data_IF_608072657396
#
_entry.id   IF_608072657396
#
_cell.length_a   1.000
_cell.length_b   1.000
_cell.length_c   1.000
_cell.angle_alpha   90.00
_cell.angle_beta   90.00
_cell.angle_gamma   90.00
#
_symmetry.space_group_name_H-M   'P 1'
#
loop_
_entity.id
_entity.type
_entity.pdbx_description
1 polymer ?
#
# COMPACT_ATOMS: atom_id res chain seq x y z
N UNK A 1 -10.69 -21.81 -3.42
CA UNK A 1 -12.36 -20.87 -3.60
C UNK A 1 -11.65 -19.32 -3.61
N UNK A 2 -11.64 -18.82 -4.34
CA UNK A 2 -11.66 -17.23 -4.80
C UNK A 2 -12.82 -16.23 -3.92
N UNK A 3 -12.69 -16.31 -2.88
CA UNK A 3 -13.26 -14.83 -2.30
C UNK A 3 -13.85 -13.80 -3.16
N UNK A 4 -14.57 -13.87 -3.85
CA UNK A 4 -15.43 -12.68 -4.11
C UNK A 4 -15.52 -11.70 -3.60
N UNK A 5 -15.14 -10.82 -2.71
CA UNK A 5 -15.26 -9.61 -1.56
C UNK A 5 -16.09 -8.73 -3.13
N UNK A 6 -17.72 -8.59 -3.06
CA UNK A 6 -17.92 -7.14 -4.22
C UNK A 6 -18.01 -6.49 -2.71
N UNK A 7 -17.45 -5.28 -3.75
CA UNK A 7 -17.66 -4.07 -3.02
C UNK A 7 -18.64 -3.58 -2.63
N UNK A 8 -18.88 -3.92 -1.52
CA UNK A 8 -19.38 -3.31 -0.23
C UNK A 8 -19.19 -2.08 0.22
N UNK A 9 -19.27 -0.80 0.30
CA UNK A 9 -18.57 0.39 0.67
C UNK A 9 -18.63 -0.07 2.06
N UNK A 10 -17.68 -0.86 2.31
CA UNK A 10 -17.56 -0.93 3.89
C UNK A 10 -16.18 0.73 4.22
N UNK A 11 -17.00 1.50 4.87
CA UNK A 11 -16.52 2.43 5.57
C UNK A 11 -16.10 1.95 6.62
N UNK A 12 -14.54 1.80 6.54
CA UNK A 12 -13.62 1.49 7.47
C UNK A 12 -13.21 3.30 8.09
N UNK A 13 -13.43 2.99 9.40
CA UNK A 13 -13.41 4.31 10.37
C UNK A 13 -11.80 4.55 9.73
N UNK A 14 -11.29 6.10 10.09
CA UNK A 14 -9.91 6.26 9.85
C UNK A 14 -9.20 5.80 10.32
N UNK A 15 -9.38 5.35 11.65
CA UNK A 15 -9.02 4.45 12.62
C UNK A 15 -8.36 3.40 12.38
N UNK A 16 -9.26 2.77 11.58
CA UNK A 16 -8.37 1.36 10.72
C UNK A 16 -7.31 1.54 9.74
N UNK A 17 -7.57 2.48 9.24
CA UNK A 17 -6.76 2.62 7.85
C UNK A 17 -5.38 3.51 8.40
N UNK A 18 -5.49 3.99 9.96
CA UNK A 18 -4.16 4.60 10.77
C UNK A 18 -3.54 3.65 11.41
N UNK A 19 -4.33 2.33 11.18
CA UNK A 19 -3.21 1.43 11.88
C UNK A 19 -2.41 0.02 11.51
N UNK A 20 -3.82 -0.21 10.39
CA UNK A 20 -3.50 -1.34 9.59
C UNK A 20 -2.21 -1.57 9.11
N UNK A 21 -1.56 -1.20 8.42
CA UNK A 21 0.04 -1.43 7.66
C UNK A 21 0.75 -1.56 8.76
N UNK A 22 1.30 -0.47 9.66
CA UNK A 22 1.94 -1.04 10.66
C UNK A 22 1.99 -2.12 11.61
N UNK A 23 0.90 -2.11 11.78
CA UNK A 23 0.22 -3.58 12.92
C UNK A 23 -0.03 -4.74 11.99
N UNK A 24 -0.36 -4.74 10.78
CA UNK A 24 0.12 -5.86 10.27
C UNK A 24 1.78 -6.56 9.93
N UNK A 25 2.46 -5.45 9.75
CA UNK A 25 3.98 -5.99 9.93
C UNK A 25 4.09 -6.34 11.28
N UNK A 26 3.92 -5.59 12.61
CA UNK A 26 4.32 -6.07 13.74
C UNK A 26 3.66 -7.52 14.22
N UNK A 27 2.28 -7.62 13.20
CA UNK A 27 1.74 -8.95 14.48
C UNK A 27 2.28 -10.06 13.09
N UNK A 28 2.54 -9.86 11.59
CA UNK A 28 2.86 -10.95 10.46
C UNK A 28 4.68 -11.12 11.31
N UNK A 29 5.04 -10.35 11.47
CA UNK A 29 6.38 -10.74 12.25
C UNK A 29 6.62 -11.38 13.35
N UNK A 30 5.79 -11.51 13.98
CA UNK A 30 5.43 -11.91 15.76
C UNK A 30 5.06 -13.89 15.77
N UNK A 31 6.15 -14.04 16.22
CA UNK A 31 6.08 -15.75 16.18
C UNK A 31 5.19 -15.62 16.71
N UNK A 32 4.91 -15.09 18.30
CA UNK A 32 3.79 -15.51 19.06
C UNK A 32 2.23 -14.99 18.91
N UNK A 33 2.19 -13.84 17.86
CA UNK A 33 1.17 -13.74 17.56
C UNK A 33 0.29 -15.15 17.25
N UNK A 34 -1.66 -14.97 17.48
CA UNK A 34 -2.59 -15.90 17.64
C UNK A 34 -2.94 -15.66 15.58
N UNK A 35 -3.28 -17.02 15.18
CA UNK A 35 -3.43 -17.19 14.23
C UNK A 35 -4.75 -16.20 13.58
N UNK A 36 -5.97 -15.97 14.57
CA UNK A 36 -6.73 -15.20 14.72
C UNK A 36 -6.56 -13.33 14.41
N UNK A 37 -4.98 -13.27 15.17
CA UNK A 37 -4.98 -11.90 15.31
C UNK A 37 -3.85 -11.88 14.14
N UNK A 38 -3.68 -12.90 13.64
CA UNK A 38 -2.59 -12.15 12.06
C UNK A 38 -3.66 -12.15 11.18
N UNK A 39 -4.64 -12.91 10.94
CA UNK A 39 -5.83 -13.17 9.60
C UNK A 39 -6.64 -11.49 10.02
N UNK A 40 -6.71 -11.21 11.07
CA UNK A 40 -7.65 -10.12 10.65
C UNK A 40 -6.65 -8.40 10.87
N UNK A 41 -5.50 -8.31 10.59
CA UNK A 41 -4.59 -7.44 11.07
C UNK A 41 -3.95 -7.48 9.47
N UNK A 42 -3.66 -8.92 9.02
CA UNK A 42 -3.30 -8.61 7.59
C UNK A 42 -4.66 -8.70 6.49
N UNK A 43 -5.75 -8.72 7.15
CA UNK A 43 -6.98 -7.84 6.23
C UNK A 43 -7.17 -6.48 6.18
N UNK A 44 -6.83 -5.67 7.34
CA UNK A 44 -6.83 -4.37 7.87
C UNK A 44 -5.26 -3.69 6.91
N UNK A 45 -4.71 -4.35 7.01
CA UNK A 45 -3.43 -4.06 5.82
C UNK A 45 -3.75 -4.05 4.16
N UNK A 46 -4.34 -5.45 3.85
CA UNK A 46 -4.79 -5.47 2.58
C UNK A 46 -5.48 -4.64 2.12
N UNK A 47 -6.25 -3.91 2.60
CA UNK A 47 -7.58 -2.80 2.54
C UNK A 47 -7.02 -1.88 2.49
N UNK A 48 -6.15 -1.20 3.37
CA UNK A 48 -5.31 -0.26 2.93
C UNK A 48 -4.50 0.11 1.86
N UNK A 49 -3.66 -1.16 1.03
CA UNK A 49 -3.34 -1.36 0.38
C UNK A 49 -4.15 -1.07 -0.77
N UNK A 50 -5.28 -1.75 -0.79
CA UNK A 50 -6.48 -1.78 -1.98
C UNK A 50 -7.08 -0.47 -1.95
N UNK A 51 -7.10 0.41 -1.18
CA UNK A 51 -7.37 1.92 -1.24
C UNK A 51 -6.66 2.72 -1.80
N UNK A 52 -4.96 2.50 -1.38
CA UNK A 52 -4.36 3.19 -2.00
C UNK A 52 -4.15 2.88 -3.54
N UNK A 53 -4.25 1.83 -4.07
CA UNK A 53 -4.24 1.00 -5.40
C UNK A 53 -5.79 1.57 -6.70
N UNK A 54 -6.56 2.05 -5.73
CA UNK A 54 -7.81 2.77 -6.20
C UNK A 54 -7.42 3.92 -6.25
N UNK A 55 -6.97 4.40 -5.39
CA UNK A 55 -6.38 6.01 -5.40
C UNK A 55 -5.44 6.30 -6.75
N UNK A 56 -4.42 5.53 -6.80
CA UNK A 56 -3.47 5.61 -7.69
C UNK A 56 -4.72 5.08 -9.60
N UNK A 57 -5.38 4.38 -9.55
CA UNK A 57 -6.28 3.62 -10.59
C UNK A 57 -6.81 5.23 -10.75
N UNK A 58 -7.99 5.73 -10.09
CA UNK A 58 -8.44 7.06 -10.18
C UNK A 58 -7.71 7.87 -11.14
N UNK A 59 -6.14 8.03 -10.74
CA UNK A 59 -5.57 9.37 -11.45
C UNK A 59 -5.02 9.08 -12.91
N UNK A 60 -5.07 9.41 -13.58
CA UNK A 60 -4.76 9.11 -15.33
C UNK A 60 -3.53 9.37 -15.38
N UNK A 61 -2.61 10.53 -14.76
CA UNK A 61 -1.21 10.08 -14.48
C UNK A 61 -0.27 9.02 -13.96
N UNK A 62 -1.06 8.46 -12.89
CA UNK A 62 -0.77 7.77 -11.68
C UNK A 62 -0.40 6.33 -12.37
N UNK A 63 -2.17 6.35 -13.21
CA UNK A 63 -2.21 4.79 -13.91
C UNK A 63 -1.92 4.67 -14.67
N UNK A 64 -1.12 5.34 -15.97
CA UNK A 64 -0.62 5.63 -16.73
C UNK A 64 1.55 4.82 -16.62
N UNK A 65 1.59 5.75 -15.46
CA UNK A 65 3.05 5.14 -14.48
C UNK A 65 3.26 3.85 -14.14
N UNK A 66 1.54 3.44 -13.98
CA UNK A 66 1.60 1.84 -13.01
C UNK A 66 1.69 0.85 -14.25
N UNK A 67 1.22 1.60 -15.47
CA UNK A 67 0.83 0.66 -16.66
C UNK A 67 2.27 0.26 -17.46
N UNK A 68 3.57 1.75 -16.89
CA UNK A 68 4.22 0.78 -17.56
C UNK A 68 5.51 0.17 -16.66
N UNK A 69 5.21 -0.26 -15.45
CA UNK A 69 6.03 -0.78 -15.00
C UNK A 69 5.65 -2.28 -14.33
N UNK A 70 4.29 -2.34 -14.97
CA UNK A 70 3.65 -3.68 -15.35
C UNK A 70 3.73 -4.29 -16.14
N UNK A 71 4.03 -5.43 -15.94
CA UNK A 71 4.20 -6.66 -17.12
C UNK A 71 2.60 -6.53 -17.69
N UNK A 72 2.34 -5.99 -18.95
CA UNK A 72 1.08 -6.00 -19.90
C UNK A 72 0.43 -7.35 -19.89
N UNK A 73 -0.89 -7.47 -19.82
CA UNK A 73 -1.54 -8.94 -19.62
C UNK A 73 -1.54 -9.39 -21.19
N UNK A 74 -1.50 -10.41 -21.51
CA UNK A 74 -1.75 -11.38 -23.00
C UNK A 74 -2.53 -10.92 -22.95
N UNK A 75 -3.28 -10.50 -24.82
CA UNK A 75 -4.40 -10.56 -25.42
C UNK A 75 -5.56 -11.79 -24.95
N UNK A 76 -5.08 -12.79 -24.82
CA UNK A 76 -5.42 -13.86 -24.46
C UNK A 76 -6.00 -13.83 -22.43
N UNK A 77 -5.48 -13.36 -22.10
CA UNK A 77 -5.14 -13.54 -20.72
C UNK A 77 -6.66 -12.22 -20.44
N UNK A 78 -6.29 -10.85 -21.17
CA UNK A 78 -7.89 -9.63 -21.43
C UNK A 78 -9.52 -10.71 -21.38
N UNK A 79 -9.05 -11.47 -22.35
CA UNK A 79 -10.57 -11.56 -23.04
C UNK A 79 -10.63 -13.61 -22.29
N UNK A 80 -10.18 -13.78 -21.70
CA UNK A 80 -10.30 -15.04 -20.77
C UNK A 80 -10.70 -14.61 -19.28
N UNK A 81 -10.36 -13.16 -18.95
CA UNK A 81 -10.75 -12.62 -17.45
C UNK A 81 -11.82 -11.39 -17.87
N UNK A 82 -12.49 -10.98 -19.04
CA UNK A 82 -13.08 -10.46 -19.48
C UNK A 82 -12.36 -8.60 -19.01
N UNK A 83 -11.27 -8.25 -19.52
CA UNK A 83 -11.16 -7.19 -19.04
C UNK A 83 -9.31 -7.54 -17.97
N UNK A 84 -9.36 -6.68 -16.98
CA UNK A 84 -8.15 -6.24 -16.87
C UNK A 84 -8.07 -6.36 -14.61
N UNK A 85 -7.56 -7.82 -14.54
CA UNK A 85 -7.73 -7.67 -12.67
C UNK A 85 -6.30 -7.74 -11.77
N UNK A 86 -6.47 -6.69 -11.85
CA UNK A 86 -5.11 -6.31 -10.48
C UNK A 86 -5.14 -6.65 -9.08
N UNK A 87 -4.79 -7.00 -8.60
CA UNK A 87 -4.47 -7.28 -6.84
C UNK A 87 -2.73 -6.60 -6.46
N UNK A 88 -2.76 -6.83 -5.52
CA UNK A 88 -1.76 -6.62 -4.74
C UNK A 88 -1.96 -7.47 -3.27
N UNK A 89 -0.71 -8.56 -3.18
CA UNK A 89 -0.70 -9.59 -2.45
C UNK A 89 0.58 -9.17 -1.56
N UNK A 90 0.49 -8.19 -0.33
CA UNK A 90 1.26 -7.91 0.73
C UNK A 90 2.24 -9.24 1.42
N UNK A 91 3.13 -9.19 1.59
CA UNK A 91 4.34 -10.49 2.54
C UNK A 91 4.32 -9.23 4.22
N UNK A 92 3.43 -9.77 4.75
CA UNK A 92 3.91 -8.98 6.08
C UNK A 92 4.20 -9.87 6.84
N UNK A 93 4.56 -10.89 6.98
CA UNK A 93 5.96 -12.27 7.24
C UNK A 93 6.82 -11.93 6.83
N UNK A 94 7.43 -12.03 5.75
CA UNK A 94 8.70 -10.94 5.48
C UNK A 94 9.18 -9.40 5.77
N UNK A 95 7.89 -8.71 6.62
CA UNK A 95 8.15 -7.48 6.75
C UNK A 95 9.51 -6.99 7.24
N UNK A 96 10.29 -6.25 7.42
CA UNK A 96 11.59 -5.32 8.33
C UNK A 96 11.15 -4.10 8.48
N UNK A 97 11.48 -4.15 10.15
CA UNK A 97 11.56 -2.87 10.35
C UNK A 97 13.47 -2.34 10.01
N UNK A 98 13.15 -0.93 9.38
CA UNK A 98 14.19 0.06 9.17
C UNK A 98 14.72 0.35 9.80
N UNK A 99 13.79 0.92 11.05
CA UNK A 99 14.65 1.86 11.72
C UNK A 99 13.59 3.13 11.64
N UNK A 100 13.98 4.45 12.26
CA UNK A 100 12.72 5.55 12.44
C UNK A 100 13.61 6.56 11.45
N UNK A 101 12.74 7.19 10.74
CA UNK A 101 12.97 7.84 9.46
C UNK A 101 12.06 9.40 9.77
N UNK A 102 12.41 9.67 9.24
CA UNK A 102 12.27 11.43 9.35
C UNK A 102 10.91 11.60 8.08
N UNK A 103 9.72 12.03 8.89
CA UNK A 103 8.85 12.53 8.20
C UNK A 103 8.72 13.41 7.33
N UNK A 104 8.34 13.66 6.11
CA UNK A 104 8.47 14.68 4.70
C UNK A 104 7.20 15.21 5.73
N UNK A 105 7.54 16.74 6.46
CA UNK A 105 6.93 17.21 6.98
C UNK A 105 7.10 18.61 6.72
N UNK A 106 6.08 19.66 6.01
CA UNK A 106 6.29 21.15 5.87
C UNK A 106 6.42 21.97 7.05
N UNK A 107 6.98 21.89 7.99
CA UNK A 107 6.72 22.79 9.12
C UNK A 107 7.64 22.55 10.55
N UNK A 108 7.00 22.41 11.78
CA UNK A 108 7.82 21.80 12.75
C UNK A 108 8.25 20.77 12.27
N UNK A 109 9.50 19.98 12.95
CA UNK A 109 9.96 18.59 12.62
C UNK A 109 9.54 17.88 13.48
N UNK A 110 8.70 16.65 13.22
CA UNK A 110 8.35 15.85 13.61
C UNK A 110 9.08 14.54 14.19
N UNK A 111 8.99 14.19 15.58
CA UNK A 111 9.51 13.34 16.34
C UNK A 111 10.16 12.13 15.04
N UNK A 112 11.16 11.42 14.43
CA UNK A 112 11.26 10.17 13.69
C UNK A 112 10.60 8.95 14.20
N UNK A 113 9.66 8.80 13.35
CA UNK A 113 8.60 7.40 12.97
C UNK A 113 9.13 6.47 12.90
N UNK A 114 8.53 5.42 13.55
CA UNK A 114 9.36 3.90 13.09
C UNK A 114 8.78 3.73 11.84
N UNK A 115 9.57 2.78 10.82
CA UNK A 115 9.20 2.85 9.65
C UNK A 115 9.80 0.98 9.14
N UNK A 116 8.83 0.66 8.57
CA UNK A 116 8.76 -0.41 7.54
C UNK A 116 9.04 -0.93 6.32
N UNK A 117 9.86 -1.64 6.08
CA UNK A 117 9.70 -2.05 4.63
C UNK A 117 8.93 -3.35 4.32
N UNK A 118 7.87 -3.36 3.75
CA UNK A 118 7.03 -3.97 3.30
C UNK A 118 7.05 -4.79 1.60
N UNK A 119 7.21 -6.16 1.75
CA UNK A 119 7.70 -6.50 0.14
C UNK A 119 5.69 -6.93 -0.20
N UNK A 120 5.54 -6.42 -1.38
CA UNK A 120 4.41 -6.70 -1.97
C UNK A 120 4.43 -7.33 -3.44
N UNK A 121 3.87 -8.33 -3.94
CA UNK A 121 3.66 -8.77 -5.32
C UNK A 121 2.26 -8.31 -5.71
N UNK A 122 2.90 -7.11 -7.25
CA UNK A 122 1.22 -6.83 -7.63
C UNK A 122 0.85 -7.85 -8.72
N UNK A 123 -0.05 -8.45 -9.05
CA UNK A 123 -0.65 -9.33 -9.90
C UNK A 123 -1.48 -8.77 -10.97
N UNK A 124 -1.68 -9.37 -12.18
CA UNK A 124 -2.44 -9.13 -13.51
C UNK A 124 -2.55 -10.02 -13.88
N UNK A 125 -4.10 -10.57 -13.73
CA UNK A 125 -4.93 -11.38 -14.50
C UNK A 125 -4.35 -12.87 -13.37
N UNK A 126 -3.73 -12.23 -12.42
CA UNK A 126 -3.06 -13.80 -11.81
C UNK A 126 -1.66 -13.92 -12.20
N UNK A 127 -1.31 -13.41 -13.05
CA UNK A 127 0.38 -13.40 -13.12
C UNK A 127 1.01 -12.18 -12.17
N UNK A 128 2.67 -12.36 -12.11
CA UNK A 128 3.17 -11.33 -11.41
C UNK A 128 3.04 -10.43 -12.44
N UNK A 129 2.75 -9.30 -12.25
CA UNK A 129 3.15 -7.71 -12.97
C UNK A 129 3.94 -6.90 -12.42
N UNK A 130 4.18 -6.84 -11.65
CA UNK A 130 5.26 -6.57 -10.50
C UNK A 130 5.84 -6.84 -9.12
N UNK A 131 7.28 -6.41 -8.98
CA UNK A 131 7.90 -7.07 -7.53
C UNK A 131 7.52 -5.26 -6.86
N UNK A 132 7.18 -5.04 -5.50
CA UNK A 132 6.74 -3.68 -5.17
C UNK A 132 7.67 -4.14 -3.61
N UNK A 133 7.98 -3.38 -3.01
CA UNK A 133 8.04 -3.01 -1.54
C UNK A 133 8.03 -1.35 -1.31
N UNK A 134 6.83 -1.72 -0.22
CA UNK A 134 6.00 -0.13 0.67
C UNK A 134 7.13 0.37 1.70
N UNK A 135 7.65 1.13 1.58
CA UNK A 135 7.89 1.91 3.11
C UNK A 135 6.72 2.76 3.73
N UNK A 136 6.48 1.66 4.95
CA UNK A 136 5.27 1.96 5.78
C UNK A 136 5.61 2.78 6.75
N UNK A 137 4.79 3.50 7.69
CA UNK A 137 5.15 4.15 9.33
C UNK A 137 3.86 4.53 9.24
N UNK A 138 3.98 4.44 11.04
CA UNK A 138 2.26 4.49 11.54
C UNK A 138 1.78 6.25 11.17
N UNK A 139 0.62 6.15 10.41
CA UNK A 139 -0.02 7.09 10.02
C UNK A 139 -0.26 8.56 11.23
N UNK A 140 0.40 9.49 10.82
CA UNK A 140 0.02 10.28 11.58
C UNK A 140 0.08 12.09 10.51
N UNK A 141 -0.66 12.90 10.87
CA UNK A 141 -0.58 14.10 10.13
C UNK A 141 0.36 14.16 9.96
N UNK A 142 0.98 14.81 8.56
CA UNK A 142 0.36 14.86 7.29
C UNK A 142 0.05 13.81 6.56
N UNK A 143 0.90 12.58 6.81
CA UNK A 143 0.61 11.26 6.18
C UNK A 143 -0.21 10.65 6.14
N UNK A 144 -0.90 10.86 6.88
CA UNK A 144 -2.47 9.58 7.19
C UNK A 144 -3.25 9.55 6.00
N UNK A 145 -2.79 10.76 4.97
CA UNK A 145 -3.62 10.95 3.89
C UNK A 145 -3.57 9.18 2.98
N UNK A 146 -1.96 8.81 3.18
CA UNK A 146 -1.28 7.71 2.38
C UNK A 146 -1.29 6.87 3.21
N UNK A 147 -1.78 6.69 4.12
CA UNK A 147 -2.29 5.41 5.28
C UNK A 147 -1.05 5.34 5.57
N UNK A 148 0.22 6.32 5.79
CA UNK A 148 1.73 6.22 6.46
C UNK A 148 2.37 5.59 5.45
N UNK A 149 2.32 5.72 4.01
CA UNK A 149 3.12 5.13 2.85
C UNK A 149 3.74 5.70 2.45
N UNK A 150 5.20 6.03 2.85
CA UNK A 150 6.23 7.10 2.92
C UNK A 150 6.94 7.23 1.17
N UNK A 151 7.02 5.43 0.77
CA UNK A 151 7.62 5.63 -0.45
C UNK A 151 7.50 4.00 -1.38
N UNK A 152 6.80 3.72 -2.52
CA UNK A 152 6.84 2.78 -3.20
C UNK A 152 7.56 2.56 -4.61
N UNK A 153 8.48 1.09 -4.37
CA UNK A 153 9.51 0.56 -5.09
C UNK A 153 8.46 -0.47 -5.70
N UNK A 154 8.39 -0.24 -7.31
CA UNK A 154 8.14 -1.50 -8.20
C UNK A 154 9.13 -1.31 -9.03
N UNK A 155 9.22 -2.62 -9.58
CA UNK A 155 10.03 -3.53 -10.14
C UNK A 155 9.09 -4.37 -11.16
N UNK A 156 9.42 -4.19 -12.53
CA UNK A 156 8.98 -5.09 -13.26
C UNK A 156 9.85 -6.65 -13.46
N UNK A 157 8.92 -7.50 -13.42
CA UNK A 157 9.02 -8.82 -13.05
C UNK A 157 10.68 -9.59 -14.18
N UNK A 158 10.64 -8.39 -15.06
CA UNK A 158 11.95 -9.10 -16.26
C UNK A 158 13.22 -7.97 -15.79
N UNK A 159 13.34 -7.19 -14.55
CA UNK A 159 14.24 -6.03 -14.36
C UNK A 159 14.46 -4.91 -15.55
N UNK A 160 13.77 -4.58 -16.29
CA UNK A 160 13.76 -3.88 -17.12
C UNK A 160 13.68 -2.29 -17.22
N UNK A 161 12.11 -2.30 -16.21
CA UNK A 161 12.04 -0.91 -15.56
C UNK A 161 11.69 -1.06 -13.93
N UNK A 162 12.25 -0.36 -13.53
CA UNK A 162 11.69 0.49 -11.81
C UNK A 162 10.93 1.79 -11.84
N UNK A 163 10.16 1.79 -11.17
CA UNK A 163 9.16 3.00 -10.58
C UNK A 163 9.89 3.35 -9.13
N UNK A 164 10.44 4.22 -8.53
CA UNK A 164 10.00 4.85 -7.12
C UNK A 164 8.76 5.79 -7.11
N UNK A 165 7.89 5.94 -6.42
CA UNK A 165 7.05 6.79 -5.74
C UNK A 165 7.03 7.54 -4.54
N UNK A 166 7.80 8.53 -3.77
CA UNK A 166 8.03 9.02 -2.64
C UNK A 166 7.67 10.41 -2.56
N UNK A 167 6.49 10.10 -0.74
CA UNK A 167 6.25 11.06 -0.41
C UNK A 167 7.26 11.95 -0.25
N UNK A 168 7.12 13.43 -1.15
CA UNK A 168 8.76 14.43 -0.89
C UNK A 168 8.02 15.12 0.88
N UNK A 169 7.13 15.66 0.54
CA UNK A 169 6.36 16.21 1.66
C UNK A 169 4.92 16.43 1.50
N UNK A 170 4.25 16.73 2.85
CA UNK A 170 2.76 16.39 3.15
C UNK A 170 2.90 17.44 4.26
N UNK A 171 1.44 18.18 4.25
CA UNK A 171 1.60 19.61 4.74
C UNK A 171 0.00 19.50 5.35
N UNK A 172 -0.42 19.28 6.89
CA UNK A 172 -1.55 19.74 6.97
C UNK A 172 -1.87 20.77 6.64
N UNK A 173 -3.33 20.89 6.11
CA UNK A 173 -4.00 22.07 5.53
C UNK A 173 -4.65 22.80 6.77
N UNK A 174 -4.10 24.07 7.12
CA UNK A 174 -5.03 24.85 7.74
C UNK A 174 -6.65 24.49 7.78
N UNK A 175 -7.32 24.18 8.64
CA UNK A 175 -8.40 24.42 8.91
C UNK A 175 -8.66 25.63 9.51
N UNK A 176 -8.79 26.67 9.01
CA UNK A 176 -9.22 28.14 9.33
C UNK A 176 -10.88 27.79 10.17
N UNK A 177 -10.70 26.95 11.68
CA UNK A 177 -11.82 27.16 12.36
C UNK A 177 -12.18 28.94 12.55
N UNK A 178 -13.24 28.85 11.12
CA UNK A 178 -13.96 30.39 11.82
C UNK A 178 -14.64 30.60 13.22
N UNK A 179 -14.52 31.07 14.25
CA UNK A 179 -14.99 31.55 15.04
C UNK A 179 -14.91 32.75 15.38
#
# INVERSE_FOLDING_TARGET
>A
AGTRLEASRIAFSADHLSRGLVLSCETGTNEDATDAARELTEGLGQLCIWSLLEAVRSHAILDALLTRVIETPSLWSLVANLGVDVRCEPDFASARRVGRVALPTEGEPEPPAEAWELPCKLLVNGALGASCVLLVTKPRSPVHLAGGILRVTAEHPKGHARLVVELLAARAGRTTSTD
#
